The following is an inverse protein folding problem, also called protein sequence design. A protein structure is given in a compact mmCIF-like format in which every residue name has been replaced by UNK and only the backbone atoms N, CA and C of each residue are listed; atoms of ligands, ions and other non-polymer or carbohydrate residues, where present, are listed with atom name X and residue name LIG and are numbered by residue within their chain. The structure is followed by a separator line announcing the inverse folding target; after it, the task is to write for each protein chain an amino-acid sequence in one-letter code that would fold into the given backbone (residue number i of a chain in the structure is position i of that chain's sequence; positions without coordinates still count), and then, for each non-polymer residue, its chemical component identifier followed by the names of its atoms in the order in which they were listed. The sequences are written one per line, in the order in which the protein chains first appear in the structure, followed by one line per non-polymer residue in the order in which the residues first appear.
data_IF_900325514355
#
_entry.id   IF_900325514355
#
_cell.length_a   1.000
_cell.length_b   1.000
_cell.length_c   1.000
_cell.angle_alpha   90.00
_cell.angle_beta   90.00
_cell.angle_gamma   90.00
#
_symmetry.space_group_name_H-M   'P 1'
#
loop_
_entity.id
_entity.type
_entity.pdbx_description
1 polymer ?
#
# COMPACT_ATOMS: atom_id res chain seq x y z
N UNK A 1 32.93 5.74 -35.74
CA UNK A 1 32.89 3.71 -35.37
C UNK A 1 32.90 3.49 -33.94
N UNK A 2 34.31 4.48 -33.19
CA UNK A 2 34.22 4.04 -31.60
C UNK A 2 33.67 4.74 -30.72
N UNK A 3 33.03 5.76 -31.02
CA UNK A 3 31.95 6.29 -30.37
C UNK A 3 30.54 5.34 -30.22
N UNK A 4 30.17 4.71 -31.20
CA UNK A 4 28.92 4.40 -31.66
C UNK A 4 28.81 3.11 -30.63
N UNK A 5 30.31 2.09 -30.79
CA UNK A 5 30.44 1.00 -29.63
C UNK A 5 30.26 1.38 -28.16
N UNK A 6 31.09 2.39 -27.98
CA UNK A 6 30.73 2.73 -26.49
C UNK A 6 29.50 3.21 -26.16
N UNK A 7 28.91 3.70 -26.86
CA UNK A 7 27.69 4.16 -26.95
C UNK A 7 26.59 2.91 -26.24
N UNK A 8 26.82 1.63 -27.51
CA UNK A 8 26.23 0.57 -27.23
C UNK A 8 26.54 -0.15 -25.61
N UNK A 9 27.82 -0.40 -25.65
CA UNK A 9 28.47 -0.82 -24.47
C UNK A 9 27.65 -0.09 -23.29
N UNK A 10 27.93 0.96 -23.03
CA UNK A 10 27.14 1.58 -22.13
C UNK A 10 25.63 1.74 -21.75
N UNK A 11 24.84 1.27 -23.32
CA UNK A 11 23.42 0.93 -23.25
C UNK A 11 23.51 -0.56 -22.69
N UNK A 12 24.09 -1.30 -22.97
CA UNK A 12 23.86 -2.47 -22.75
C UNK A 12 24.63 -2.99 -21.10
N UNK A 13 25.52 -2.04 -20.50
CA UNK A 13 25.44 -2.27 -19.35
C UNK A 13 24.43 -1.79 -18.46
N UNK A 14 23.95 -0.40 -19.10
CA UNK A 14 22.24 0.08 -18.26
C UNK A 14 21.13 -1.09 -18.65
N UNK A 15 21.17 -1.79 -19.65
CA UNK A 15 20.09 -2.70 -19.77
C UNK A 15 20.35 -3.84 -18.67
N UNK A 16 21.41 -4.32 -18.57
CA UNK A 16 21.75 -5.52 -17.86
C UNK A 16 21.61 -5.16 -16.25
N UNK A 17 22.12 -3.71 -15.96
CA UNK A 17 21.76 -2.97 -14.64
C UNK A 17 20.76 -3.65 -14.08
N UNK A 18 19.62 -2.63 -15.29
CA UNK A 18 18.04 -2.66 -14.65
C UNK A 18 17.75 -4.25 -15.13
N UNK A 19 17.96 -5.12 -15.65
CA UNK A 19 17.17 -6.26 -15.08
C UNK A 19 17.70 -7.10 -13.89
N UNK A 20 19.03 -6.69 -13.91
CA UNK A 20 19.53 -7.48 -12.42
C UNK A 20 18.99 -6.68 -11.06
N UNK A 21 18.59 -5.40 -11.39
CA UNK A 21 17.43 -4.89 -10.47
C UNK A 21 16.12 -4.58 -10.75
N UNK A 22 15.11 -5.38 -11.46
CA UNK A 22 14.24 -6.10 -11.67
C UNK A 22 13.91 -6.83 -11.04
N UNK A 23 12.89 -5.90 -9.73
CA UNK A 23 11.87 -7.46 -8.83
C UNK A 23 11.32 -7.81 -9.92
N UNK A 24 11.51 -9.52 -9.11
CA UNK A 24 10.85 -11.01 -9.41
C UNK A 24 9.39 -11.67 -8.24
N UNK A 25 8.49 -11.14 -8.87
CA UNK A 25 7.60 -11.79 -8.44
C UNK A 25 7.54 -13.62 -8.11
N UNK A 26 7.05 -13.63 -7.08
CA UNK A 26 7.10 -15.59 -6.48
C UNK A 26 5.94 -15.67 -7.09
N UNK A 27 5.64 -17.33 -6.38
CA UNK A 27 4.20 -17.87 -7.00
C UNK A 27 3.67 -17.23 -5.53
N UNK A 28 2.74 -16.57 -5.79
CA UNK A 28 1.44 -16.62 -4.97
C UNK A 28 0.98 -17.94 -4.15
N UNK A 29 0.20 -17.30 -2.87
CA UNK A 29 -0.79 -18.48 -2.43
C UNK A 29 -2.20 -18.50 -3.20
N UNK A 30 -2.66 -19.69 -2.82
CA UNK A 30 -3.92 -19.70 -3.97
C UNK A 30 -5.31 -18.83 -3.26
N UNK A 31 -4.88 -18.41 -1.73
CA UNK A 31 -5.89 -18.02 -1.02
C UNK A 31 -5.29 -16.66 -0.47
N UNK A 32 -6.00 -15.40 0.01
CA UNK A 32 -5.53 -14.58 0.55
C UNK A 32 -4.91 -15.03 2.12
N UNK A 33 -3.95 -14.75 2.47
CA UNK A 33 -2.83 -14.88 3.71
C UNK A 33 -3.55 -14.22 4.75
N UNK A 34 -4.57 -14.44 5.75
CA UNK A 34 -4.95 -13.17 6.22
C UNK A 34 -4.89 -13.50 7.59
N UNK A 35 -4.74 -12.88 8.84
CA UNK A 35 -3.97 -13.01 10.22
C UNK A 35 -5.60 -13.70 11.45
N UNK A 36 -5.39 -13.92 12.12
CA UNK A 36 -6.57 -14.91 12.87
C UNK A 36 -7.38 -14.07 13.60
N UNK A 37 -7.95 -12.94 12.73
CA UNK A 37 -8.98 -12.13 13.62
C UNK A 37 -10.38 -12.97 13.14
N UNK A 38 -10.99 -12.81 14.06
CA UNK A 38 -12.49 -13.39 14.27
C UNK A 38 -13.48 -13.00 13.28
N UNK A 39 -14.12 -13.83 12.05
CA UNK A 39 -15.05 -12.81 11.28
C UNK A 39 -14.06 -12.95 10.25
N UNK A 40 -12.92 -12.58 10.17
CA UNK A 40 -11.98 -12.24 8.85
C UNK A 40 -12.09 -13.60 7.66
N UNK A 41 -12.09 -14.43 7.96
CA UNK A 41 -12.02 -15.91 7.17
C UNK A 41 -12.90 -15.74 6.54
N UNK A 42 -14.34 -15.68 7.30
CA UNK A 42 -15.76 -15.20 6.78
C UNK A 42 -15.71 -14.65 5.79
N UNK A 43 -15.26 -13.69 6.41
CA UNK A 43 -15.64 -12.38 4.91
C UNK A 43 -14.45 -13.00 4.07
N UNK A 44 -13.43 -13.05 4.07
CA UNK A 44 -12.50 -13.69 2.57
C UNK A 44 -13.42 -14.62 2.17
N UNK A 45 -13.78 -15.73 2.54
CA UNK A 45 -14.73 -16.84 2.14
C UNK A 45 -15.85 -16.19 1.41
N UNK A 46 -16.70 -15.13 1.91
CA UNK A 46 -17.68 -14.35 1.04
C UNK A 46 -17.06 -13.85 -0.29
N UNK A 47 -16.27 -12.65 0.16
CA UNK A 47 -15.34 -12.27 -1.11
C UNK A 47 -14.76 -12.98 -2.37
N UNK A 48 -14.31 -14.32 -2.10
CA UNK A 48 -14.13 -15.33 -3.11
C UNK A 48 -15.39 -15.78 -4.07
N UNK A 49 -16.59 -16.21 -2.87
CA UNK A 49 -18.16 -16.67 -3.53
C UNK A 49 -18.62 -15.30 -4.24
N UNK A 50 -18.45 -13.94 -4.43
CA UNK A 50 -19.24 -13.13 -4.96
C UNK A 50 -18.10 -12.52 -6.21
N UNK A 51 -17.02 -13.47 -6.19
CA UNK A 51 -16.06 -12.86 -7.37
C UNK A 51 -16.53 -14.45 -8.29
N UNK A 52 -17.42 -14.74 -9.27
CA UNK A 52 -17.20 -15.49 -10.30
C UNK A 52 -16.27 -15.88 -10.96
N UNK A 53 -16.21 -17.24 -11.70
CA UNK A 53 -14.77 -17.35 -11.65
C UNK A 53 -15.16 -17.15 -13.83
N UNK A 54 -16.31 -16.92 -13.65
CA UNK A 54 -16.50 -16.48 -15.36
C UNK A 54 -16.07 -15.10 -15.45
N UNK A 55 -16.40 -14.22 -14.26
CA UNK A 55 -15.91 -12.94 -14.97
C UNK A 55 -14.82 -12.75 -14.12
N UNK A 56 -14.09 -13.72 -13.06
CA UNK A 56 -12.02 -13.25 -12.89
C UNK A 56 -11.86 -13.99 -14.52
N UNK A 57 -12.12 -15.00 -14.78
CA UNK A 57 -11.51 -15.36 -16.54
C UNK A 57 -11.47 -14.48 -17.73
N UNK A 58 -12.32 -13.86 -17.72
CA UNK A 58 -12.49 -13.01 -19.06
C UNK A 58 -11.90 -11.42 -18.28
N UNK A 59 -11.76 -11.19 -17.06
CA UNK A 59 -10.77 -9.92 -16.48
C UNK A 59 -9.49 -10.20 -16.49
N UNK A 60 -9.13 -11.39 -16.18
CA UNK A 60 -7.39 -12.26 -16.55
C UNK A 60 -6.93 -12.01 -18.05
N UNK A 61 -8.17 -12.84 -18.47
CA UNK A 61 -7.80 -12.48 -20.28
C UNK A 61 -7.59 -11.13 -20.53
N UNK A 62 -8.51 -10.09 -20.61
CA UNK A 62 -8.36 -8.69 -20.57
C UNK A 62 -7.28 -7.98 -20.18
N UNK A 63 -6.86 -8.40 -18.65
CA UNK A 63 -5.33 -7.96 -18.10
C UNK A 63 -4.42 -8.25 -19.22
N UNK A 64 -4.25 -9.79 -19.34
CA UNK A 64 -3.21 -10.01 -20.23
C UNK A 64 -2.80 -9.43 -21.26
N UNK A 65 -3.85 -9.09 -21.88
CA UNK A 65 -4.05 -8.27 -23.60
C UNK A 65 -3.59 -6.86 -23.91
N UNK A 66 -4.41 -6.09 -22.17
CA UNK A 66 -3.90 -4.57 -22.33
C UNK A 66 -2.57 -4.28 -21.14
N UNK A 67 -2.06 -5.07 -20.70
CA UNK A 67 -1.21 -4.89 -19.23
C UNK A 67 -0.07 -5.54 -19.75
N UNK A 68 1.58 -5.19 -19.80
CA UNK A 68 2.41 -5.88 -19.77
C UNK A 68 2.93 -6.67 -18.50
N UNK A 69 2.67 -7.54 -18.00
CA UNK A 69 2.86 -8.25 -16.84
C UNK A 69 3.71 -8.70 -16.68
N UNK A 70 4.59 -8.92 -15.65
CA UNK A 70 5.73 -9.95 -15.43
C UNK A 70 5.03 -11.50 -14.73
N UNK A 71 5.51 -12.40 -15.38
CA UNK A 71 5.89 -13.72 -14.79
C UNK A 71 5.20 -13.90 -12.96
N UNK A 72 4.42 -13.99 -12.51
CA UNK A 72 2.86 -14.17 -11.43
C UNK A 72 2.77 -12.98 -11.22
N UNK A 73 2.99 -11.75 -11.82
CA UNK A 73 2.65 -10.52 -11.16
C UNK A 73 0.89 -10.32 -11.12
N UNK A 74 0.37 -10.90 -12.07
CA UNK A 74 -1.23 -11.05 -11.78
C UNK A 74 -1.94 -11.56 -10.84
N UNK A 75 -1.27 -12.74 -10.20
CA UNK A 75 -1.84 -13.31 -9.16
C UNK A 75 -1.70 -12.74 -7.65
N UNK A 76 -0.52 -11.79 -7.71
CA UNK A 76 0.13 -11.45 -6.80
C UNK A 76 -1.17 -9.94 -6.85
N UNK A 77 -0.88 -8.54 -7.91
CA UNK A 77 -2.17 -7.88 -8.07
C UNK A 77 -3.78 -8.21 -7.20
N UNK A 78 -3.90 -9.87 -8.24
CA UNK A 78 -5.44 -9.90 -7.41
C UNK A 78 -5.49 -10.12 -6.26
N UNK A 79 -4.76 -10.70 -5.32
CA UNK A 79 -4.40 -11.28 -4.33
C UNK A 79 -5.14 -9.45 -3.32
N UNK A 80 -3.93 -8.71 -3.83
CA UNK A 80 -3.98 -7.45 -2.90
C UNK A 80 -5.26 -6.69 -3.29
N UNK A 81 -5.75 -6.75 -4.43
CA UNK A 81 -7.31 -6.37 -4.77
C UNK A 81 -8.31 -6.73 -4.33
N UNK A 82 -8.20 -8.26 -3.71
CA UNK A 82 -8.86 -9.16 -2.83
C UNK A 82 -8.83 -8.37 -1.19
N UNK A 83 -7.55 -7.85 -1.08
CA UNK A 83 -7.24 -7.61 0.10
C UNK A 83 -8.33 -6.28 0.28
N UNK A 84 -7.83 -5.23 -0.71
CA UNK A 84 -8.70 -3.91 -0.54
C UNK A 84 -10.29 -4.11 -0.55
N UNK A 85 -10.29 -5.10 -1.14
CA UNK A 85 -12.07 -5.54 -1.13
C UNK A 85 -12.37 -5.47 -0.05
N UNK A 86 -11.97 -6.00 0.85
CA UNK A 86 -11.76 -6.45 2.87
C UNK A 86 -11.81 -5.35 3.41
N UNK A 87 -10.81 -4.06 2.78
CA UNK A 87 -10.34 -3.00 3.56
C UNK A 87 -12.02 -2.34 3.28
N UNK A 88 -12.14 -1.97 1.81
CA UNK A 88 -13.57 -1.26 1.86
C UNK A 88 -14.60 -1.85 2.28
N UNK A 89 -14.90 -3.36 2.38
CA UNK A 89 -15.74 -3.32 3.71
C UNK A 89 -16.11 -3.42 4.64
N UNK A 90 -15.22 -2.85 5.15
CA UNK A 90 -15.46 -2.86 6.85
C UNK A 90 -14.55 -1.47 7.15
N UNK A 91 -13.99 -0.20 6.21
CA UNK A 91 -13.59 1.25 6.81
C UNK A 91 -14.48 2.20 5.81
N UNK A 92 -15.23 3.17 6.26
CA UNK A 92 -15.83 4.31 5.88
C UNK A 92 -14.89 4.80 4.19
N UNK A 93 -13.43 5.04 4.83
CA UNK A 93 -12.87 5.35 3.90
C UNK A 93 -11.42 4.67 2.94
N UNK A 94 -11.09 4.19 1.95
CA UNK A 94 -10.23 3.50 2.07
C UNK A 94 -8.89 4.03 0.65
N UNK A 95 -8.56 4.74 0.62
CA UNK A 95 -8.14 5.47 -0.62
C UNK A 95 -7.06 4.21 -1.05
N UNK A 96 -7.34 3.51 -2.71
CA UNK A 96 -6.03 2.84 -3.06
C UNK A 96 -4.36 3.33 -3.41
N UNK A 97 -4.00 2.57 -2.72
CA UNK A 97 -2.49 3.40 -2.53
C UNK A 97 -1.62 2.53 -3.46
N UNK A 98 -2.25 1.51 -4.11
CA UNK A 98 -1.58 1.04 -4.76
C UNK A 98 -1.60 1.20 -6.36
N UNK A 99 -1.05 2.01 -7.22
CA UNK A 99 -1.60 2.04 -8.61
C UNK A 99 -1.43 0.77 -9.66
N UNK A 100 -0.35 -0.23 -9.24
CA UNK A 100 -0.46 -1.34 -9.97
C UNK A 100 -2.03 -2.03 -9.57
N UNK A 101 -2.25 -2.42 -8.45
CA UNK A 101 -3.61 -2.85 -7.63
C UNK A 101 -4.80 -1.92 -8.32
N UNK A 102 -4.45 -1.01 -8.81
CA UNK A 102 -5.47 -0.07 -8.83
C UNK A 102 -5.73 -0.35 -10.64
N UNK A 103 -4.36 -0.54 -11.25
CA UNK A 103 -4.50 -0.81 -12.85
C UNK A 103 -5.57 -2.31 -13.01
N UNK A 104 -5.23 -3.22 -12.73
CA UNK A 104 -6.02 -4.41 -12.39
C UNK A 104 -7.65 -3.86 -11.68
N UNK A 105 -7.96 -3.18 -10.75
CA UNK A 105 -9.27 -2.55 -10.50
C UNK A 105 -10.14 -2.16 -11.77
N UNK A 106 -9.45 -1.07 -12.39
CA UNK A 106 -10.18 -0.32 -13.71
C UNK A 106 -10.05 -1.83 -14.80
N UNK A 107 -9.28 -2.24 -14.87
CA UNK A 107 -9.41 -3.56 -15.85
C UNK A 107 -11.03 -4.53 -15.65
N UNK A 108 -11.48 -4.71 -13.91
CA UNK A 108 -12.35 -5.02 -13.28
C UNK A 108 -13.73 -4.33 -14.14
N UNK A 109 -13.43 -3.08 -14.00
CA UNK A 109 -15.20 -2.32 -14.06
C UNK A 109 -15.48 -2.40 -15.61
N UNK A 110 -14.79 -2.90 -16.46
CA UNK A 110 -14.95 -2.57 -18.03
C UNK A 110 -16.42 -3.37 -18.29
N UNK A 111 -16.11 -4.45 -17.48
CA UNK A 111 -16.96 -5.59 -17.12
C UNK A 111 -18.00 -4.99 -16.05
N UNK A 112 -19.14 -4.15 -16.59
CA UNK A 112 -19.69 -3.47 -15.50
C UNK A 112 -21.05 -3.95 -15.15
N UNK A 113 -21.45 -4.82 -15.40
CA UNK A 113 -22.30 -5.62 -14.63
C UNK A 113 -22.31 -6.67 -14.22
N UNK A 114 -20.95 -7.67 -14.68
CA UNK A 114 -21.10 -8.47 -13.44
C UNK A 114 -19.77 -7.62 -12.24
N UNK A 115 -19.38 -6.54 -12.54
CA UNK A 115 -18.48 -5.58 -11.26
C UNK A 115 -19.98 -5.26 -10.54
N UNK A 116 -20.54 -4.72 -11.28
CA UNK A 116 -22.11 -4.25 -10.41
C UNK A 116 -22.80 -5.27 -9.55
N UNK A 117 -22.73 -6.61 -9.96
CA UNK A 117 -23.42 -8.08 -9.52
C UNK A 117 -22.53 -8.37 -8.42
N UNK A 118 -20.84 -8.43 -8.67
CA UNK A 118 -20.08 -8.64 -7.73
C UNK A 118 -20.13 -7.60 -6.36
N UNK A 119 -20.10 -6.38 -6.28
CA UNK A 119 -20.03 -5.49 -5.53
C UNK A 119 -21.71 -4.94 -4.92
N UNK A 120 -22.53 -5.37 -5.50
CA UNK A 120 -23.64 -6.04 -4.90
C UNK A 120 -23.78 -7.28 -3.69
N UNK A 121 -23.63 -8.18 -4.37
CA UNK A 121 -23.37 -9.11 -3.41
C UNK A 121 -22.34 -9.37 -1.87
N UNK A 122 -21.43 -8.90 -2.37
CA UNK A 122 -19.82 -8.18 -1.58
C UNK A 122 -20.26 -7.59 -0.57
N UNK A 123 -21.17 -6.86 -0.76
CA UNK A 123 -20.88 -4.99 -0.15
C UNK A 123 -22.25 -4.56 0.21
N UNK A 124 -23.27 -4.92 -0.55
CA UNK A 124 -24.52 -4.45 -0.43
C UNK A 124 -25.03 -3.69 -1.43
N UNK A 125 -24.25 -3.16 -2.12
CA UNK A 125 -23.79 -1.70 -3.11
C UNK A 125 -22.99 -1.93 -4.25
N UNK A 126 -23.01 -0.54 -5.10
CA UNK A 126 -21.94 -0.71 -6.09
C UNK A 126 -20.68 0.03 -5.50
N UNK A 127 -19.63 -0.88 -5.13
CA UNK A 127 -18.73 0.04 -5.30
C UNK A 127 -18.03 1.06 -6.23
N UNK A 128 -18.42 2.09 -5.86
CA UNK A 128 -17.90 3.38 -7.07
C UNK A 128 -16.05 3.94 -6.73
N UNK A 129 -15.47 2.84 -8.23
CA UNK A 129 -14.08 3.93 -7.88
C UNK A 129 -14.33 5.76 -8.76
N UNK A 130 -13.55 5.83 -6.98
CA UNK A 130 -13.19 7.63 -7.67
C UNK A 130 -11.65 7.13 -7.97
N UNK A 131 -11.28 8.10 -9.26
CA UNK A 131 -9.65 7.72 -9.64
C UNK A 131 -9.13 8.70 -8.62
N UNK A 132 -8.00 8.32 -8.37
CA UNK A 132 -6.64 9.44 -7.54
C UNK A 132 -6.45 10.54 -7.70
N UNK A 133 -7.59 11.26 -7.68
CA UNK A 133 -7.07 12.53 -8.36
C UNK A 133 -6.11 13.42 -8.21
N UNK A 134 -5.56 13.04 -6.82
CA UNK A 134 -4.29 13.90 -5.92
C UNK A 134 -3.37 12.80 -5.97
N UNK A 135 -2.13 13.20 -6.72
CA UNK A 135 -0.93 12.66 -7.59
C UNK A 135 0.23 12.85 -6.41
N UNK A 136 -0.08 13.00 -4.85
CA UNK A 136 0.35 13.34 -3.68
C UNK A 136 -0.15 12.02 -2.71
N UNK A 137 0.40 11.09 -2.01
CA UNK A 137 -0.51 10.69 -0.80
C UNK A 137 -0.63 11.64 -0.35
N UNK A 138 -2.01 11.20 0.44
CA UNK A 138 -2.44 11.85 1.87
C UNK A 138 -1.52 11.08 2.87
N UNK A 139 -0.71 11.47 3.60
CA UNK A 139 0.36 10.95 4.17
C UNK A 139 -0.37 10.32 5.99
N UNK A 140 -1.49 11.30 6.04
CA UNK A 140 -2.20 10.93 7.34
C UNK A 140 -3.28 9.45 7.04
N UNK A 141 -3.60 9.93 6.08
CA UNK A 141 -4.59 8.46 5.86
C UNK A 141 -3.61 6.63 5.10
N UNK A 142 -2.52 7.44 4.15
CA UNK A 142 -1.65 6.27 4.24
C UNK A 142 -0.88 5.59 5.86
N UNK A 143 -0.66 6.37 6.92
CA UNK A 143 -0.43 6.07 7.66
C UNK A 143 -1.46 4.89 8.03
N UNK A 144 -2.42 5.38 8.43
CA UNK A 144 -4.10 4.60 8.90
C UNK A 144 -4.07 3.45 7.92
N UNK A 145 -3.82 3.47 6.76
CA UNK A 145 -4.02 2.59 5.70
C UNK A 145 -3.02 1.23 6.27
N UNK A 146 -1.53 1.66 6.39
CA UNK A 146 -1.09 0.55 6.45
C UNK A 146 -0.88 -0.02 7.61
N UNK A 147 -1.44 0.72 8.67
CA UNK A 147 -1.87 -0.12 9.99
C UNK A 147 -2.93 -1.20 10.26
N UNK A 148 -4.00 -0.40 9.37
CA UNK A 148 -4.94 -1.70 9.28
C UNK A 148 -5.01 -2.35 8.23
N UNK A 149 -3.72 -2.48 7.42
CA UNK A 149 -3.12 -3.31 6.59
C UNK A 149 -2.53 -4.54 7.52
N UNK A 150 -1.33 -4.10 8.36
CA UNK A 150 -1.40 -4.54 9.08
C UNK A 150 -1.63 -5.60 10.12
N UNK A 151 -2.74 -5.04 10.66
CA UNK A 151 -2.99 -5.88 11.53
C UNK A 151 -4.26 -6.71 10.61
N UNK A 152 -4.71 -7.02 9.31
CA UNK A 152 -5.76 -7.96 9.21
C UNK A 152 -4.97 -8.70 7.97
N UNK A 153 -3.50 -8.62 7.04
CA UNK A 153 -3.11 -9.48 6.35
C UNK A 153 -1.47 -9.42 6.54
N UNK A 154 -0.68 -10.54 6.01
CA UNK A 154 0.94 -11.00 6.22
C UNK A 154 1.03 -9.73 5.03
N UNK A 155 2.35 -9.25 5.37
CA UNK A 155 2.83 -7.81 4.27
C UNK A 155 4.24 -9.47 4.00
N UNK A 156 4.36 -9.34 2.57
CA UNK A 156 4.86 -9.64 2.11
C UNK A 156 5.63 -9.02 0.89
N UNK A 157 7.01 -9.17 0.21
CA UNK A 157 8.23 -8.97 -0.66
C UNK A 157 7.31 -8.22 -1.71
N UNK A 158 6.54 -9.00 -2.72
CA UNK A 158 5.14 -8.85 -3.19
C UNK A 158 4.70 -7.47 -2.97
N UNK A 159 3.89 -7.35 -1.58
CA UNK A 159 3.14 -6.34 -1.24
C UNK A 159 3.62 -5.23 -1.21
N UNK A 160 4.97 -5.41 -1.09
CA UNK A 160 5.66 -4.07 -0.67
C UNK A 160 6.54 -3.50 -2.40
N UNK A 161 6.36 -4.25 -3.28
CA UNK A 161 6.37 -4.01 -4.03
C UNK A 161 5.65 -3.24 -5.14
N UNK A 162 4.14 -4.00 -4.78
CA UNK A 162 2.98 -3.26 -5.09
C UNK A 162 2.42 -2.05 -4.64
N UNK A 163 3.20 -1.89 -3.41
CA UNK A 163 2.11 -0.40 -3.11
C UNK A 163 4.12 0.27 -2.48
N UNK A 164 4.84 0.28 -3.18
CA UNK A 164 6.29 0.89 -3.39
C UNK A 164 6.52 1.28 -1.77
N UNK A 165 6.44 0.15 -0.94
CA UNK A 165 6.71 0.10 0.58
C UNK A 165 5.10 0.27 1.48
N UNK A 166 5.82 -0.35 2.74
CA UNK A 166 5.12 0.20 4.15
C UNK A 166 5.60 0.44 5.23
N UNK A 167 4.76 1.54 6.26
CA UNK A 167 5.07 2.07 7.27
C UNK A 167 5.97 3.11 6.41
N UNK A 168 5.89 3.57 5.47
CA UNK A 168 6.82 5.03 5.01
C UNK A 168 6.01 6.36 5.52
N UNK A 169 5.02 6.32 6.00
CA UNK A 169 4.04 7.62 6.71
C UNK A 169 3.87 7.05 7.50
N UNK A 170 3.91 8.34 8.73
CA UNK A 170 3.10 8.45 10.19
C UNK A 170 2.02 8.13 9.97
N UNK A 171 1.01 7.36 11.19
CA UNK A 171 -0.14 7.87 11.85
C UNK A 171 -0.39 8.90 13.06
N UNK A 172 -0.57 9.31 12.15
CA UNK A 172 -1.72 10.91 13.15
C UNK A 172 -1.54 10.52 14.73
N UNK A 173 -1.02 11.24 15.66
CA UNK A 173 -1.21 10.79 16.89
C UNK A 173 -2.32 10.86 17.60
N UNK A 174 -3.38 11.83 16.77
CA UNK A 174 -4.84 11.44 17.28
C UNK A 174 -5.53 10.26 17.35
N UNK A 175 -4.90 9.79 16.00
CA UNK A 175 -5.94 8.88 15.77
C UNK A 175 -5.17 7.82 16.75
N UNK A 176 -4.14 7.34 17.46
CA UNK A 176 -3.64 6.54 17.92
C UNK A 176 -4.11 6.57 19.62
N UNK A 177 -4.38 8.16 19.65
CA UNK A 177 -4.95 8.34 20.97
C UNK A 177 -6.23 7.72 20.93
N UNK A 178 -7.29 8.14 19.97
CA UNK A 178 -8.50 7.71 19.94
C UNK A 178 -9.24 6.22 20.11
N UNK A 179 -8.04 5.14 19.70
CA UNK A 179 -7.54 3.74 19.70
C UNK A 179 -7.43 3.71 21.01
N UNK A 180 -6.59 4.24 22.31
CA UNK A 180 -6.36 4.38 23.12
C UNK A 180 -7.67 4.30 24.79
N UNK A 181 -8.43 5.38 23.75
CA UNK A 181 -9.16 6.05 24.86
C UNK A 181 -10.62 5.76 24.71
N UNK A 182 -11.29 6.12 23.34
CA UNK A 182 -12.71 5.69 22.95
C UNK A 182 -13.23 4.48 23.14
N UNK A 183 -14.31 4.46 23.16
CA UNK A 183 -14.86 3.49 23.24
C UNK A 183 -15.29 2.86 22.10
N UNK A 184 -15.60 1.28 21.63
CA UNK A 184 -15.72 0.73 20.68
C UNK A 184 -16.63 1.18 19.86
N UNK A 185 -17.59 1.80 20.42
CA UNK A 185 -19.04 2.15 19.56
C UNK A 185 -18.35 3.99 18.69
N UNK A 186 -17.78 4.83 19.29
CA UNK A 186 -16.96 5.88 18.69
C UNK A 186 -15.96 5.76 17.78
N UNK A 187 -14.98 4.39 17.84
CA UNK A 187 -13.84 3.84 16.90
C UNK A 187 -14.73 3.52 15.55
N UNK A 188 -16.36 2.47 15.86
CA UNK A 188 -17.19 2.45 15.00
C UNK A 188 -17.46 3.79 13.98
N UNK A 189 -17.87 4.24 14.83
CA UNK A 189 -18.80 5.81 13.82
C UNK A 189 -17.33 6.89 13.53
N UNK A 190 -16.39 6.82 13.97
CA UNK A 190 -15.22 7.67 13.19
C UNK A 190 -14.69 6.67 11.76
N UNK A 191 -14.08 5.52 12.23
CA UNK A 191 -13.44 4.59 11.19
C UNK A 191 -13.96 3.57 10.63
N UNK A 192 -15.17 3.37 10.66
CA UNK A 192 -15.74 2.03 10.33
C UNK A 192 -17.13 2.20 9.92
N UNK A 193 -17.78 1.22 8.83
CA UNK A 193 -18.81 0.92 8.63
C UNK A 193 -19.69 0.57 9.48
N UNK A 194 -20.56 1.50 9.99
CA UNK A 194 -21.27 1.11 11.23
C UNK A 194 -22.57 0.07 10.35
N UNK A 195 -23.17 -0.03 9.11
CA UNK A 195 -24.06 -0.85 8.56
C UNK A 195 -23.45 -2.16 8.05
N UNK A 196 -22.01 -2.40 8.33
CA UNK A 196 -21.39 -3.68 8.06
C UNK A 196 -22.20 -4.55 8.48
N UNK A 197 -22.55 -5.98 7.64
CA UNK A 197 -23.07 -6.96 7.57
C UNK A 197 -21.44 -7.85 8.72
N UNK A 198 -20.52 -7.44 8.67
CA UNK A 198 -19.24 -7.81 8.98
C UNK A 198 -18.88 -7.08 10.51
N UNK A 199 -20.21 -6.74 11.56
CA UNK A 199 -19.52 -6.25 12.54
C UNK A 199 -18.90 -6.50 13.78
N UNK A 200 -19.09 -7.52 13.88
CA UNK A 200 -18.22 -8.93 14.65
C UNK A 200 -16.64 -8.63 14.25
N UNK A 201 -16.75 -8.75 12.86
CA UNK A 201 -15.14 -8.48 12.23
C UNK A 201 -14.69 -7.24 12.55
N UNK A 202 -15.32 -6.13 12.11
CA UNK A 202 -15.46 -4.77 12.47
C UNK A 202 -14.36 -4.56 14.52
N UNK A 203 -15.56 -4.62 15.03
CA UNK A 203 -15.34 -5.32 16.79
C UNK A 203 -13.53 -5.88 16.48
N UNK A 204 -13.68 -6.87 16.55
CA UNK A 204 -12.43 -7.72 16.53
C UNK A 204 -11.08 -6.74 16.14
N UNK A 205 -11.42 -6.38 15.00
CA UNK A 205 -9.78 -5.51 14.14
C UNK A 205 -9.79 -4.18 15.52
N UNK A 206 -11.25 -3.78 15.72
CA UNK A 206 -10.73 -2.34 16.51
C UNK A 206 -10.37 -2.80 17.72
N UNK A 207 -10.53 -4.25 18.33
CA UNK A 207 -10.28 -4.58 19.76
C UNK A 207 -8.25 -5.51 19.23
N UNK A 208 -8.01 -5.83 18.00
CA UNK A 208 -6.39 -5.46 17.93
C UNK A 208 -5.99 -4.34 17.50
N UNK A 209 -6.12 -3.45 17.06
CA UNK A 209 -5.54 -2.05 16.59
C UNK A 209 -5.62 -1.73 18.71
N UNK A 210 -6.86 -1.43 19.18
CA UNK A 210 -7.04 -0.87 20.86
C UNK A 210 -5.21 -1.37 21.45
N UNK A 211 -5.18 -3.59 21.06
CA UNK A 211 -3.68 -3.91 21.54
C UNK A 211 -2.93 -3.25 21.02
N UNK A 212 -2.56 -3.15 19.96
CA UNK A 212 -1.50 -2.40 19.05
C UNK A 212 -1.51 -0.92 19.75
N UNK A 213 -2.32 -0.13 19.65
CA UNK A 213 -2.55 0.76 20.46
C UNK A 213 -1.63 1.20 21.70
N UNK A 214 -2.15 0.35 22.82
CA UNK A 214 -1.97 -0.21 24.22
C UNK A 214 -0.06 -0.27 24.01
N UNK A 215 0.45 -0.44 23.00
CA UNK A 215 1.76 -1.63 23.06
C UNK A 215 2.47 -0.54 22.50
N UNK A 216 2.57 0.83 22.29
CA UNK A 216 3.42 1.48 21.80
C UNK A 216 4.19 2.31 22.77
N UNK A 217 5.72 2.73 22.60
CA UNK A 217 6.39 2.94 23.59
C UNK A 217 7.83 4.07 22.83
N UNK A 218 7.63 5.16 23.84
CA UNK A 218 9.02 5.91 23.67
C UNK A 218 10.17 5.36 23.11
N UNK A 219 10.93 5.05 22.37
CA UNK A 219 11.94 4.00 21.62
C UNK A 219 12.94 5.00 21.14
N UNK A 220 14.13 4.76 21.64
CA UNK A 220 15.26 5.63 20.94
C UNK A 220 15.40 5.32 19.65
N UNK A 221 15.95 6.05 18.95
CA UNK A 221 16.05 6.08 17.31
C UNK A 221 16.97 4.90 16.47
N UNK A 222 18.29 4.92 17.77
CA UNK A 222 19.29 3.66 17.47
C UNK A 222 18.21 1.62 17.87
N UNK A 223 17.25 2.00 18.47
CA UNK A 223 16.62 0.81 18.58
C UNK A 223 15.75 0.55 18.00
N UNK A 224 14.95 1.42 17.06
CA UNK A 224 13.99 1.18 15.91
C UNK A 224 14.97 1.15 14.53
N UNK A 225 16.15 1.97 14.08
CA UNK A 225 16.67 1.08 13.52
C UNK A 225 17.50 -0.14 13.36
N UNK A 226 18.02 -0.51 14.95
CA UNK A 226 17.93 -2.14 14.99
C UNK A 226 16.87 -3.32 14.79
N UNK A 227 15.80 -2.63 15.13
CA UNK A 227 14.47 -3.47 15.32
C UNK A 227 14.37 -3.67 13.33
N UNK A 228 14.13 -2.82 12.71
CA UNK A 228 14.45 -2.83 11.51
C UNK A 228 15.15 -3.61 10.61
N UNK A 229 16.48 -3.49 11.30
CA UNK A 229 17.57 -4.17 10.34
C UNK A 229 17.30 -5.59 11.02
N UNK A 230 16.95 -5.82 12.15
CA UNK A 230 16.77 -7.54 12.34
C UNK A 230 15.37 -8.05 11.39
N UNK A 231 14.13 -7.51 11.05
CA UNK A 231 13.46 -7.79 11.10
C UNK A 231 12.64 -7.52 8.91
N UNK A 232 14.33 -7.11 8.62
CA UNK A 232 13.93 -6.59 7.40
C UNK A 232 13.48 -7.55 6.57
N UNK A 233 13.21 -9.20 6.56
CA UNK A 233 11.74 -10.34 6.28
C UNK A 233 10.88 -9.91 7.05
N UNK A 234 10.15 -9.67 7.72
CA UNK A 234 9.62 -9.67 8.44
C UNK A 234 8.58 -8.10 9.24
N UNK A 235 7.93 -7.89 7.61
CA UNK A 235 7.34 -6.68 8.01
C UNK A 235 5.99 -6.31 9.14
N UNK A 236 5.61 -7.40 9.33
CA UNK A 236 4.61 -7.78 10.45
C UNK A 236 5.36 -7.59 11.87
N UNK A 237 6.13 -7.37 11.88
CA UNK A 237 7.01 -7.25 13.36
C UNK A 237 7.66 -6.23 13.47
N UNK A 238 7.54 -4.87 12.36
CA UNK A 238 7.53 -3.35 12.32
C UNK A 238 6.16 -3.09 12.77
N UNK A 239 5.04 -3.85 13.11
CA UNK A 239 3.84 -2.58 13.16
C UNK A 239 3.98 -1.64 14.44
N UNK A 240 4.48 -2.61 15.52
CA UNK A 240 4.44 -1.81 17.04
C UNK A 240 5.79 -0.97 16.79
N UNK A 241 6.44 -0.92 16.39
CA UNK A 241 8.08 0.48 16.32
C UNK A 241 7.35 1.03 15.67
N UNK A 242 6.58 0.92 14.74
CA UNK A 242 6.48 2.19 13.03
C UNK A 242 5.24 3.35 14.27
N UNK A 243 4.05 2.44 14.68
CA UNK A 243 3.08 3.26 15.02
C UNK A 243 3.52 3.87 16.60
N UNK A 244 4.56 3.10 17.64
CA UNK A 244 5.77 4.24 18.34
C UNK A 244 6.02 5.04 17.61
N UNK A 245 6.65 5.20 16.63
CA UNK A 245 7.38 6.52 16.47
C UNK A 245 6.73 7.03 15.21
N UNK A 246 5.11 6.77 15.38
CA UNK A 246 4.25 7.49 14.58
C UNK A 246 3.76 8.68 15.61
N UNK A 247 3.68 7.69 16.90
CA UNK A 247 3.17 8.76 17.85
C UNK A 247 4.12 9.43 18.91
N UNK A 248 5.04 9.37 18.88
CA UNK A 248 6.48 9.66 20.04
C UNK A 248 7.36 10.67 19.00
N UNK A 249 7.19 10.38 18.02
CA UNK A 249 8.18 11.11 17.18
C UNK A 249 7.67 11.24 15.52
N UNK A 250 6.75 12.25 15.54
CA UNK A 250 5.31 11.97 14.67
C UNK A 250 6.39 13.32 13.43
N UNK A 251 6.81 14.61 13.96
CA UNK A 251 7.56 15.16 13.00
C UNK A 251 9.27 14.66 12.46
N UNK A 252 9.36 14.17 13.14
CA UNK A 252 11.14 13.79 12.88
C UNK A 252 11.24 11.81 12.60
N UNK A 253 9.54 11.36 12.04
CA UNK A 253 9.36 10.14 11.64
C UNK A 253 10.47 9.43 10.70
N UNK A 254 10.50 9.84 9.86
CA UNK A 254 11.74 9.91 8.69
C UNK A 254 12.71 9.10 9.01
N UNK A 255 13.65 10.11 9.66
CA UNK A 255 14.67 10.24 10.55
C UNK A 255 14.53 8.95 11.47
N UNK A 256 13.99 8.50 11.89
CA UNK A 256 13.88 7.03 12.54
C UNK A 256 13.96 6.08 11.39
N UNK A 257 12.70 6.19 10.50
CA UNK A 257 12.41 5.02 9.74
C UNK A 257 13.65 5.06 8.34
N UNK A 258 14.67 5.29 8.42
CA UNK A 258 15.74 5.93 7.67
C UNK A 258 16.62 4.68 8.15
N UNK A 259 17.25 3.55 7.47
CA UNK A 259 17.94 2.82 7.82
C UNK A 259 19.07 3.48 6.66
N UNK A 260 20.51 3.73 8.05
CA UNK A 260 21.55 4.33 7.72
C UNK A 260 22.40 3.59 6.61
N UNK A 261 22.62 4.23 5.35
CA UNK A 261 23.20 3.48 3.94
C UNK A 261 24.28 3.25 4.43
N UNK A 262 25.15 3.27 5.17
CA UNK A 262 26.84 2.33 5.30
C UNK A 262 26.69 1.08 5.46
N UNK A 263 26.00 0.42 4.76
CA UNK A 263 26.17 -0.98 4.40
C UNK A 263 24.93 -1.62 3.85
N UNK A 264 24.09 -1.27 2.91
CA UNK A 264 23.11 -1.40 2.22
C UNK A 264 23.30 -1.16 0.92
N UNK A 265 24.39 -1.80 0.20
CA UNK A 265 24.07 -1.99 -1.82
C UNK A 265 23.23 -2.75 -1.85
N UNK A 266 22.12 -3.19 -1.35
CA UNK A 266 20.90 -3.38 -2.10
C UNK A 266 19.44 -2.76 -2.25
N UNK A 267 18.95 -1.91 -3.15
CA UNK A 267 17.67 -1.80 -3.60
C UNK A 267 16.93 -0.41 -2.13
N UNK A 268 17.12 0.83 -2.92
CA UNK A 268 15.85 1.80 -2.95
C UNK A 268 16.51 2.96 -3.54
N UNK A 269 16.48 3.32 -4.83
CA UNK A 269 16.80 4.93 -4.79
C UNK A 269 15.46 5.30 -5.35
N UNK A 270 14.80 6.04 -4.72
CA UNK A 270 13.85 7.36 -4.87
C UNK A 270 13.93 8.33 -3.76
N UNK A 271 14.70 9.26 -4.36
CA UNK A 271 13.87 10.79 -4.21
C UNK A 271 13.06 11.40 -2.57
N UNK A 272 13.60 11.57 -1.90
CA UNK A 272 13.21 12.59 -1.23
C UNK A 272 13.96 13.66 -0.46
N UNK A 273 14.32 14.91 -0.99
CA UNK A 273 14.90 15.97 -0.93
C UNK A 273 14.71 16.95 -1.69
N UNK A 274 13.81 17.69 -1.38
CA UNK A 274 13.62 19.04 -1.81
C UNK A 274 13.29 19.85 -0.41
N UNK A 275 14.11 20.35 -0.30
CA UNK A 275 14.23 21.34 0.65
C UNK A 275 15.00 22.86 0.45
N UNK A 276 14.59 23.93 0.02
CA UNK A 276 15.45 24.93 -0.08
C UNK A 276 16.01 25.28 -1.37
N UNK A 277 15.68 26.19 -2.08
CA UNK A 277 16.54 27.06 -2.97
C UNK A 277 15.54 28.84 -3.02
N UNK A 278 15.55 28.93 -2.40
CA UNK A 278 15.52 30.17 -2.58
C UNK A 278 17.04 31.13 -2.62
N UNK A 279 17.41 31.43 -4.02
CA UNK A 279 17.73 32.68 -4.84
C UNK A 279 18.02 32.87 -5.95
N UNK A 280 17.88 33.84 -6.88
CA UNK A 280 17.81 34.39 -8.14
C UNK A 280 19.05 34.59 -8.49
N UNK A 281 19.34 34.59 -9.87
CA UNK A 281 19.82 35.84 -10.57
C UNK A 281 19.18 35.08 -12.20
N UNK A 282 19.28 36.80 -12.58
CA UNK A 282 18.88 37.25 -13.86
C UNK A 282 19.00 36.91 -14.95
N UNK A 283 18.74 36.53 -15.93
CA UNK A 283 19.04 37.52 -17.74
C UNK A 283 18.03 37.40 -18.10
N UNK A 284 17.99 38.47 -19.09
CA UNK A 284 17.01 39.16 -20.05
C UNK A 284 17.14 38.94 -20.90
N UNK A 285 16.15 39.35 -22.24
CA UNK A 285 15.98 39.06 -23.47
C UNK A 285 15.96 37.89 -24.26
N UNK A 286 15.80 38.30 -25.42
CA UNK A 286 14.65 38.53 -26.65
C UNK A 286 13.48 38.11 -27.16
N UNK A 287 12.39 38.66 -27.55
CA UNK A 287 11.51 38.40 -28.24
C UNK A 287 11.81 38.84 -29.73
N UNK A 288 10.87 38.57 -30.86
CA UNK A 288 10.73 39.37 -31.91
C UNK A 288 10.68 37.68 -33.03
N UNK A 289 10.09 37.55 -33.83
CA UNK A 289 8.78 38.19 -34.33
C UNK A 289 8.59 37.14 -35.45
N UNK A 290 7.51 37.01 -36.33
CA UNK A 290 7.00 36.58 -37.50
C UNK A 290 5.48 36.70 -37.63
N UNK A 291 4.98 37.66 -38.20
CA UNK A 291 4.18 37.96 -38.66
C UNK A 291 2.71 38.97 -38.07
#
# INVERSE_FOLDING_TARGET
MIWLLLLAVVSWIILFLRKKLSFKFGLSPKSLDIKPIKGLKKLSDHLERSLSKSYMGNVEERVMKEIKLKENEYSWRLLDLKSYFILTSLLKESPMFSGKVDDLWHQMLMFTREYDDFSKEYLGSTLHHSPNLKKSPEPDLRGFFDWVYGELFFIRNENIHLYKGFYRFPVPPNIIDEFKRLPENELVELYFKSDSKYMATVLSLISAMKKTAKKVKNYEKGTVQEMMRKNKQNYNAMLVPFISVSYYHYDDFSSYMKISSKLSSSCTSSCSSCSSCSSCSSCSSCGGGGD
#
